data_IF_649819663386
#
_entry.id   IF_649819663386
#
_cell.length_a   1.000
_cell.length_b   1.000
_cell.length_c   1.000
_cell.angle_alpha   90.00
_cell.angle_beta   90.00
_cell.angle_gamma   90.00
#
_symmetry.space_group_name_H-M   'P 1'
#
loop_
_entity.id
_entity.type
_entity.pdbx_description
1 polymer ?
#
# COMPACT_ATOMS: atom_id res chain seq x y z
N UNK A 1 -22.53 16.89 7.77
CA UNK A 1 -21.65 15.41 8.11
C UNK A 1 -21.52 15.30 9.51
N UNK A 2 -21.51 13.97 10.07
CA UNK A 2 -21.52 13.76 11.25
C UNK A 2 -20.05 14.18 12.05
N UNK A 3 -19.80 14.00 13.14
CA UNK A 3 -18.31 14.51 13.47
C UNK A 3 -17.58 13.51 13.24
N UNK A 4 -17.70 12.33 13.71
CA UNK A 4 -17.21 10.81 13.23
C UNK A 4 -17.39 10.80 12.12
N UNK A 5 -17.84 11.13 10.93
CA UNK A 5 -17.53 10.81 9.68
C UNK A 5 -16.16 11.70 9.16
N UNK A 6 -16.36 13.14 9.49
CA UNK A 6 -15.36 13.79 9.14
C UNK A 6 -14.17 13.60 10.29
N UNK A 7 -14.16 13.11 11.00
CA UNK A 7 -12.69 12.66 11.70
C UNK A 7 -12.48 11.40 10.92
N UNK A 8 -12.90 10.37 10.87
CA UNK A 8 -12.43 9.61 9.74
C UNK A 8 -11.61 9.89 8.55
N UNK A 9 -12.48 10.61 8.11
CA UNK A 9 -12.18 11.55 6.60
C UNK A 9 -10.52 12.09 6.83
N UNK A 10 -10.25 12.81 8.13
CA UNK A 10 -9.18 13.47 8.47
C UNK A 10 -7.52 12.43 8.59
N UNK A 11 -8.31 11.43 8.85
CA UNK A 11 -7.47 10.53 9.57
C UNK A 11 -6.96 9.53 8.28
N UNK A 12 -7.61 9.61 7.24
CA UNK A 12 -7.23 8.92 6.05
C UNK A 12 -6.35 9.56 5.46
N UNK A 13 -7.06 11.18 5.14
CA UNK A 13 -6.35 12.53 4.47
C UNK A 13 -4.60 12.61 5.42
N UNK A 14 -4.39 12.40 6.65
CA UNK A 14 -3.47 12.17 7.19
C UNK A 14 -2.19 10.80 7.02
N UNK A 15 -3.04 9.62 6.58
CA UNK A 15 -2.40 8.54 6.23
C UNK A 15 -1.80 9.00 4.97
N UNK A 16 -2.49 9.33 3.93
CA UNK A 16 -2.45 10.00 2.36
C UNK A 16 -1.43 10.84 2.63
N UNK A 17 -1.38 12.27 3.60
CA UNK A 17 -0.07 12.98 3.83
C UNK A 17 1.21 12.71 3.96
N UNK A 18 1.16 11.63 4.58
CA UNK A 18 2.58 10.55 5.38
C UNK A 18 2.96 10.10 4.22
N UNK A 19 1.82 9.34 3.41
CA UNK A 19 2.72 8.56 2.35
C UNK A 19 3.11 9.36 1.10
N UNK A 20 2.98 10.55 0.84
CA UNK A 20 3.50 11.66 0.02
C UNK A 20 4.66 12.38 0.50
N UNK A 21 4.90 12.03 1.88
CA UNK A 21 6.16 12.90 2.85
C UNK A 21 7.49 12.75 2.36
N UNK A 22 8.75 13.48 2.67
CA UNK A 22 10.18 13.07 2.28
C UNK A 22 10.67 12.17 3.13
N UNK A 23 9.59 12.28 4.91
CA UNK A 23 10.47 11.14 5.84
C UNK A 23 10.00 9.87 4.76
N UNK A 24 8.57 9.42 4.60
CA UNK A 24 8.34 8.09 4.30
C UNK A 24 9.48 7.67 3.19
N UNK A 25 9.15 8.49 2.48
CA UNK A 25 10.26 8.19 1.20
C UNK A 25 11.49 7.96 1.41
N UNK A 26 12.23 8.80 2.52
CA UNK A 26 13.51 8.18 2.97
C UNK A 26 13.37 6.91 3.34
N UNK A 27 12.67 6.32 4.51
CA UNK A 27 12.83 5.00 5.27
C UNK A 27 12.01 4.56 4.29
N UNK A 28 11.18 4.43 3.24
CA UNK A 28 11.32 3.51 1.89
C UNK A 28 12.25 3.16 1.11
N UNK A 29 13.18 4.41 1.16
CA UNK A 29 14.68 3.70 0.47
C UNK A 29 15.87 2.79 1.34
N UNK A 30 15.65 2.83 2.97
CA UNK A 30 16.02 2.58 3.78
C UNK A 30 15.82 0.44 3.82
N UNK A 31 14.00 0.95 4.00
CA UNK A 31 13.63 -0.21 3.78
C UNK A 31 13.99 -1.62 2.58
N UNK A 32 13.71 -0.56 1.22
CA UNK A 32 14.30 -0.71 -0.08
C UNK A 32 15.71 -1.92 0.06
N UNK A 33 16.69 -0.48 0.77
CA UNK A 33 17.80 -1.10 0.34
C UNK A 33 18.32 -2.68 1.32
N UNK A 34 17.80 -2.47 2.61
CA UNK A 34 18.05 -3.57 3.55
C UNK A 34 16.87 -5.22 2.96
N UNK A 35 15.81 -4.82 2.40
CA UNK A 35 14.87 -6.22 1.86
C UNK A 35 14.57 -6.29 0.95
N UNK A 36 15.34 -6.03 -0.16
CA UNK A 36 15.03 -6.10 -1.47
C UNK A 36 14.90 -7.57 -2.39
N UNK A 37 14.89 -8.35 -1.57
CA UNK A 37 14.62 -9.78 -1.82
C UNK A 37 13.43 -10.30 -1.40
N UNK A 38 12.74 -9.48 -0.95
CA UNK A 38 11.47 -9.83 -0.03
C UNK A 38 10.30 -9.19 -0.89
N UNK A 39 8.82 -9.80 -0.39
CA UNK A 39 7.35 -8.55 -0.98
C UNK A 39 7.48 -7.61 0.49
N UNK A 40 7.32 -6.55 0.02
CA UNK A 40 7.51 -5.87 1.39
C UNK A 40 6.24 -5.10 1.32
N UNK A 41 5.13 -5.63 1.73
CA UNK A 41 3.74 -5.57 1.88
C UNK A 41 3.87 -5.22 3.41
N UNK A 42 4.30 -5.94 4.14
CA UNK A 42 4.02 -5.74 5.95
C UNK A 42 5.31 -4.51 6.22
N UNK A 43 6.33 -4.85 5.62
CA UNK A 43 7.19 -3.59 6.21
C UNK A 43 6.95 -2.32 6.19
N UNK A 44 5.89 -1.90 4.81
CA UNK A 44 5.56 -0.52 4.54
C UNK A 44 4.29 -0.38 4.98
N UNK A 45 3.21 -1.43 5.30
CA UNK A 45 2.47 -1.19 6.16
C UNK A 45 3.08 -0.74 7.56
N UNK A 46 3.88 -1.48 8.25
CA UNK A 46 4.49 -1.67 9.71
C UNK A 46 5.29 -0.01 9.58
N UNK A 47 5.78 0.30 8.40
CA UNK A 47 6.19 1.94 8.30
C UNK A 47 5.01 2.85 8.38
N UNK A 48 4.09 2.69 7.73
CA UNK A 48 2.74 3.49 8.15
C UNK A 48 2.23 3.53 9.55
N UNK A 49 2.11 2.33 10.00
CA UNK A 49 1.75 2.34 11.37
C UNK A 49 2.56 3.27 12.19
N UNK A 50 3.62 3.30 12.44
CA UNK A 50 4.85 3.81 12.95
C UNK A 50 5.09 5.54 12.66
N UNK A 51 4.55 5.85 11.70
CA UNK A 51 4.71 6.99 11.47
C UNK A 51 3.16 7.74 11.79
N UNK A 52 2.20 6.96 11.74
CA UNK A 52 1.10 7.78 11.93
C UNK A 52 0.60 8.08 13.49
N UNK A 53 1.53 6.71 14.26
CA UNK A 53 1.49 7.08 15.50
C UNK A 53 2.49 7.83 16.37
N UNK A 54 3.52 8.35 15.45
CA UNK A 54 4.00 9.40 16.05
C UNK A 54 3.78 10.57 16.04
N UNK A 55 2.78 10.76 15.19
CA UNK A 55 1.91 12.29 14.45
C UNK A 55 0.91 11.87 15.44
N UNK A 56 0.23 11.11 15.29
CA UNK A 56 -1.46 11.13 16.05
C UNK A 56 -1.46 10.57 17.38
N UNK A 57 -0.74 9.69 18.22
CA UNK A 57 -1.54 8.67 18.99
C UNK A 57 -1.38 9.38 20.55
N UNK A 58 -0.64 10.94 20.74
CA UNK A 58 -0.99 12.35 21.55
C UNK A 58 -2.36 12.58 21.71
N UNK A 59 -2.88 12.63 20.69
CA UNK A 59 -4.27 13.19 20.15
C UNK A 59 -5.42 12.33 19.90
N UNK A 60 -5.07 10.92 20.37
CA UNK A 60 -6.46 10.03 20.65
C UNK A 60 -6.42 9.29 19.45
N UNK A 61 -5.67 9.72 18.51
CA UNK A 61 -5.88 8.72 16.56
C UNK A 61 -4.62 7.98 16.81
N UNK A 62 -4.83 6.79 16.24
CA UNK A 62 -4.46 5.72 16.18
C UNK A 62 -4.06 4.57 15.15
N UNK A 63 -3.30 4.31 14.46
CA UNK A 63 -3.01 3.13 13.36
C UNK A 63 -2.42 1.74 14.50
N UNK A 64 -3.37 0.80 14.16
CA UNK A 64 -3.23 -0.36 14.56
C UNK A 64 -3.09 -1.51 13.17
N UNK A 65 -2.12 -2.45 13.26
CA UNK A 65 -1.65 -3.72 11.96
C UNK A 65 -2.70 -4.86 12.63
N UNK A 66 -2.96 -5.54 11.68
CA UNK A 66 -3.75 -6.68 12.22
C UNK A 66 -4.99 -6.75 12.82
N UNK A 67 -5.58 -5.65 13.14
CA UNK A 67 -6.75 -5.25 14.20
C UNK A 67 -8.18 -5.09 13.36
N UNK A 68 -9.42 -5.16 13.34
CA UNK A 68 -9.31 -6.33 14.58
C UNK A 68 -9.34 -7.77 13.90
N UNK A 69 -8.70 -8.33 14.93
CA UNK A 69 -8.54 -9.75 14.66
C UNK A 69 -9.61 -10.69 15.36
N UNK A 70 -10.54 -11.15 14.45
CA UNK A 70 -11.72 -11.51 14.71
C UNK A 70 -11.86 -13.37 13.97
N UNK A 71 -11.49 -14.36 14.61
CA UNK A 71 -11.50 -15.74 14.30
C UNK A 71 -10.31 -16.00 13.56
N UNK A 72 -10.51 -16.73 12.22
CA UNK A 72 -9.37 -16.49 11.41
C UNK A 72 -9.18 -14.97 10.12
N UNK A 73 -9.79 -13.99 10.43
CA UNK A 73 -9.69 -13.01 9.90
C UNK A 73 -9.18 -11.45 10.53
N UNK A 74 -8.33 -11.14 9.59
CA UNK A 74 -7.84 -9.13 10.26
C UNK A 74 -7.86 -8.84 9.51
N UNK A 75 -7.79 -7.46 9.53
CA UNK A 75 -7.80 -6.48 8.92
C UNK A 75 -6.68 -5.68 9.09
N UNK A 76 -6.04 -5.69 7.34
CA UNK A 76 -4.52 -5.27 7.21
C UNK A 76 -3.97 -4.13 8.49
N UNK A 77 -4.66 -3.09 7.70
CA UNK A 77 -4.22 -1.67 9.01
C UNK A 77 -5.88 -1.03 9.39
N UNK A 78 -6.08 -0.74 10.44
CA UNK A 78 -7.05 0.23 11.26
C UNK A 78 -6.89 1.33 11.95
N UNK A 79 -7.39 2.55 11.41
CA UNK A 79 -7.16 3.62 11.96
C UNK A 79 -8.13 4.11 13.28
N UNK A 80 -7.92 4.20 14.44
CA UNK A 80 -8.79 4.25 15.20
C UNK A 80 -8.69 5.75 16.07
N UNK A 81 -10.18 6.33 15.98
CA UNK A 81 -10.28 7.18 17.51
C UNK A 81 -10.76 6.87 18.80
N UNK A 82 -9.94 7.22 19.83
CA UNK A 82 -10.41 7.32 21.17
C UNK A 82 -11.38 7.32 21.23
N UNK A 83 -12.41 8.08 20.79
CA UNK A 83 -13.32 8.93 21.36
C UNK A 83 -14.76 7.88 20.15
N UNK A 84 -14.25 6.81 19.37
CA UNK A 84 -15.05 6.17 18.30
C UNK A 84 -14.36 4.45 17.63
N UNK A 85 -14.08 4.13 18.96
CA UNK A 85 -13.53 2.85 18.88
C UNK A 85 -13.98 1.61 18.33
N UNK A 86 -15.34 1.80 17.87
CA UNK A 86 -16.51 0.69 17.82
C UNK A 86 -16.35 0.71 16.12
N UNK A 87 -15.96 1.56 15.43
CA UNK A 87 -16.30 2.03 14.17
C UNK A 87 -14.56 2.37 13.04
N UNK A 88 -13.88 1.67 13.65
CA UNK A 88 -12.67 1.81 12.98
C UNK A 88 -12.65 2.07 11.52
N UNK A 89 -11.26 3.30 11.02
CA UNK A 89 -11.50 2.91 9.32
C UNK A 89 -10.64 1.80 9.09
N UNK A 90 -11.52 0.53 8.15
CA UNK A 90 -10.58 -0.62 7.96
C UNK A 90 -10.48 -0.50 6.70
N UNK A 91 -8.71 -0.66 6.60
CA UNK A 91 -7.60 -0.65 5.36
C UNK A 91 -6.93 -2.11 4.94
N UNK A 92 -7.31 -2.60 3.86
CA UNK A 92 -6.64 -3.58 3.14
C UNK A 92 -5.44 -3.16 2.78
N UNK A 93 -4.54 -3.93 2.47
CA UNK A 93 -3.28 -4.17 1.77
C UNK A 93 -3.17 -5.14 0.75
N UNK A 94 -2.16 -4.68 -0.26
CA UNK A 94 -1.77 -6.09 -0.92
C UNK A 94 -0.56 -5.00 -2.23
N UNK A 95 0.45 -6.40 -2.17
CA UNK A 95 2.27 -5.92 -2.85
C UNK A 95 2.10 -6.69 -3.98
N UNK A 96 2.54 -6.38 -5.22
CA UNK A 96 2.58 -7.23 -6.26
C UNK A 96 3.90 -6.33 -7.10
N UNK A 97 4.18 -7.41 -7.78
CA UNK A 97 4.86 -6.74 -9.19
C UNK A 97 4.33 -6.61 -10.03
N UNK A 98 4.42 -5.99 -11.61
CA UNK A 98 4.07 -5.60 -12.78
C UNK A 98 3.57 -6.90 -13.28
N UNK A 99 3.79 -7.82 -12.91
CA UNK A 99 4.10 -9.30 -14.08
C UNK A 99 2.95 -10.24 -12.93
N UNK A 100 2.72 -9.93 -12.29
CA UNK A 100 1.87 -10.59 -11.24
C UNK A 100 0.31 -10.19 -11.64
N UNK A 101 -0.13 -11.36 -11.47
CA UNK A 101 -2.09 -11.35 -11.62
C UNK A 101 -2.13 -11.37 -13.14
N UNK A 102 -1.45 -11.66 -13.87
CA UNK A 102 -1.13 -11.37 -15.71
C UNK A 102 -1.10 -10.18 -15.72
N UNK A 103 -0.86 -8.94 -15.20
CA UNK A 103 -1.06 -7.67 -15.56
C UNK A 103 -1.90 -6.85 -15.63
N UNK A 104 -2.52 -7.62 -14.45
CA UNK A 104 -4.06 -6.59 -14.11
C UNK A 104 -5.34 -6.43 -14.98
N UNK A 105 -5.04 -7.74 -16.28
CA UNK A 105 -6.54 -7.11 -16.89
C UNK A 105 -7.76 -7.46 -15.71
N UNK A 106 -7.39 -8.19 -15.02
CA UNK A 106 -9.05 -9.49 -14.67
C UNK A 106 -9.31 -8.67 -12.95
N UNK A 107 -8.04 -7.82 -12.41
CA UNK A 107 -7.79 -7.15 -11.26
C UNK A 107 -8.77 -6.59 -10.39
N UNK A 108 -9.96 -6.25 -10.94
CA UNK A 108 -11.45 -6.32 -10.63
C UNK A 108 -12.32 -7.04 -9.44
N UNK A 109 -11.67 -8.38 -9.57
CA UNK A 109 -12.11 -9.61 -8.59
C UNK A 109 -11.23 -9.36 -7.25
N UNK A 110 -9.70 -8.99 -7.29
CA UNK A 110 -9.29 -8.35 -6.26
C UNK A 110 -10.10 -7.59 -5.04
N UNK A 111 -9.87 -6.37 -6.20
CA UNK A 111 -11.05 -5.03 -5.47
C UNK A 111 -12.52 -5.42 -4.88
N UNK A 112 -12.85 -6.40 -5.87
CA UNK A 112 -14.20 -6.92 -5.27
C UNK A 112 -13.68 -7.64 -3.90
N UNK A 113 -13.22 -8.74 -3.88
CA UNK A 113 -12.32 -9.21 -2.69
C UNK A 113 -12.34 -8.63 -1.39
N UNK A 114 -11.48 -7.42 -2.04
CA UNK A 114 -10.74 -7.22 -0.52
C UNK A 114 -11.47 -5.73 0.23
N UNK A 115 -11.86 -5.21 -1.07
CA UNK A 115 -12.19 -4.18 -0.66
C UNK A 115 -13.99 -3.94 -0.35
N UNK A 116 -14.69 -4.73 -0.98
CA UNK A 116 -15.92 -4.55 -1.16
C UNK A 116 -16.64 -5.71 -0.61
N UNK A 117 -16.55 -6.62 -0.62
CA UNK A 117 -16.59 -7.86 0.10
C UNK A 117 -16.38 -7.76 1.71
N UNK A 118 -15.57 -7.21 1.94
CA UNK A 118 -14.77 -7.21 3.05
C UNK A 118 -15.18 -5.99 4.01
N UNK A 119 -16.10 -4.84 2.66
CA UNK A 119 -16.84 -3.49 3.76
C UNK A 119 -15.55 -2.90 4.24
N UNK A 120 -13.99 -2.97 3.30
CA UNK A 120 -13.38 -1.90 4.02
C UNK A 120 -13.68 -0.24 3.63
N UNK A 121 -13.25 0.48 4.52
CA UNK A 121 -12.87 1.92 4.00
C UNK A 121 -11.66 1.95 3.33
N UNK A 122 -10.96 1.45 2.90
CA UNK A 122 -9.85 1.91 2.15
C UNK A 122 -9.11 0.75 1.64
N UNK A 123 -8.52 0.87 0.31
CA UNK A 123 -7.19 -0.64 -0.07
C UNK A 123 -6.49 0.35 -0.92
N UNK A 124 -5.28 -0.34 -0.27
CA UNK A 124 -4.23 0.23 -0.67
C UNK A 124 -3.48 -0.75 -1.53
N UNK A 125 -3.39 -0.65 -3.03
CA UNK A 125 -2.12 -1.64 -3.68
C UNK A 125 -1.36 -0.84 -4.04
N UNK A 126 -0.06 -1.89 -3.64
CA UNK A 126 1.47 -1.49 -4.03
C UNK A 126 1.91 -1.73 -4.90
N UNK A 127 1.73 -2.08 -6.26
CA UNK A 127 2.70 -2.06 -7.14
C UNK A 127 4.43 -1.73 -7.39
N UNK A 128 5.37 -2.54 -7.05
CA UNK A 128 6.98 -2.58 -6.76
C UNK A 128 7.55 -2.71 -8.46
N UNK A 129 7.80 -1.83 -8.97
CA UNK A 129 8.81 -2.16 -9.99
C UNK A 129 10.63 -1.45 -10.05
N UNK A 130 11.19 -2.35 -10.43
CA UNK A 130 12.16 -2.13 -10.11
C UNK A 130 13.26 -2.51 -11.59
N UNK A 131 14.07 -1.71 -11.69
CA UNK A 131 15.05 -1.26 -13.20
C UNK A 131 15.92 -2.84 -12.93
N UNK A 132 15.32 -4.09 -14.16
CA UNK A 132 15.75 -4.98 -14.16
C UNK A 132 16.43 -5.50 -14.03
N UNK A 133 17.59 -4.66 -14.97
CA UNK A 133 18.85 -3.98 -15.65
C UNK A 133 19.67 -4.03 -14.28
N UNK A 134 19.50 -3.29 -13.65
CA UNK A 134 20.51 -2.95 -11.86
C UNK A 134 20.12 -3.79 -11.43
N UNK A 135 19.25 -3.91 -10.72
CA UNK A 135 18.64 -5.36 -10.11
C UNK A 135 19.33 -6.43 -10.22
N UNK A 136 19.32 -7.02 -11.75
CA UNK A 136 20.12 -8.07 -12.22
C UNK A 136 21.76 -8.00 -11.73
N UNK A 137 22.49 -6.73 -11.83
CA UNK A 137 23.86 -6.96 -11.56
C UNK A 137 23.81 -6.68 -10.06
N UNK A 138 22.67 -6.24 -9.62
CA UNK A 138 23.04 -5.91 -7.47
C UNK A 138 22.96 -7.58 -6.92
N UNK A 139 22.02 -8.19 -7.69
CA UNK A 139 21.49 -9.51 -7.23
C UNK A 139 22.63 -10.69 -7.53
N UNK A 140 23.93 -10.38 -8.54
CA UNK A 140 24.70 -11.48 -8.88
C UNK A 140 26.16 -11.08 -7.62
N UNK A 141 26.01 -9.88 -7.37
CA UNK A 141 26.96 -9.74 -6.06
C UNK A 141 26.66 -9.94 -4.96
N UNK A 142 25.97 -10.11 -4.67
CA UNK A 142 24.92 -11.01 -3.38
C UNK A 142 24.74 -12.21 -3.04
N UNK A 143 23.98 -12.75 -4.21
CA UNK A 143 23.13 -13.84 -3.74
C UNK A 143 24.19 -14.79 -4.98
N UNK A 144 23.83 -15.85 -4.68
CA UNK A 144 24.75 -16.91 -5.51
C UNK A 144 23.88 -17.74 -6.67
N UNK A 145 22.20 -17.52 -6.43
CA UNK A 145 20.94 -17.97 -7.00
C UNK A 145 20.15 -16.80 -7.32
N UNK A 146 19.99 -16.85 -8.93
CA UNK A 146 19.07 -15.75 -9.80
C UNK A 146 17.83 -15.86 -8.91
N UNK A 147 17.02 -15.00 -8.29
CA UNK A 147 15.83 -14.38 -8.21
C UNK A 147 14.45 -14.41 -9.21
N UNK A 148 13.37 -14.46 -9.19
CA UNK A 148 12.71 -14.56 -9.90
C UNK A 148 12.25 -12.96 -10.06
N UNK A 149 12.76 -12.23 -9.12
CA UNK A 149 12.15 -10.61 -8.98
C UNK A 149 12.51 -9.82 -10.43
N UNK A 150 13.73 -9.98 -10.47
CA UNK A 150 14.23 -9.07 -11.91
C UNK A 150 13.54 -9.62 -12.95
N UNK A 151 13.02 -10.91 -13.25
CA UNK A 151 11.82 -10.91 -14.56
C UNK A 151 10.33 -10.13 -14.56
N UNK A 152 9.97 -9.74 -12.70
CA UNK A 152 8.73 -9.30 -12.30
C UNK A 152 8.21 -8.15 -12.99
N UNK A 153 9.47 -7.36 -12.74
CA UNK A 153 9.62 -6.03 -13.51
C UNK A 153 8.90 -5.57 -15.05
N UNK A 154 8.01 -4.97 -15.37
CA UNK A 154 8.06 -4.92 -16.73
C UNK A 154 8.39 -3.64 -17.44
N UNK A 155 8.64 -3.54 -18.94
CA UNK A 155 9.27 -2.64 -19.66
C UNK A 155 8.26 -1.89 -20.10
N UNK A 156 6.57 -2.21 -20.23
CA UNK A 156 5.29 -1.38 -21.10
C UNK A 156 4.79 -0.90 -19.56
N UNK A 157 3.87 -0.17 -19.99
CA UNK A 157 3.15 0.09 -18.94
C UNK A 157 1.48 0.14 -18.72
N UNK A 158 1.11 -1.07 -19.42
CA UNK A 158 0.14 -1.86 -19.81
C UNK A 158 -0.34 -2.09 -18.25
N UNK A 159 0.01 -2.65 -17.55
CA UNK A 159 -0.32 -3.21 -15.87
C UNK A 159 -0.82 -2.18 -15.47
N UNK A 160 0.02 -0.96 -15.67
CA UNK A 160 -0.44 0.57 -14.92
C UNK A 160 -1.66 1.03 -15.36
N UNK A 161 -2.26 0.89 -16.63
CA UNK A 161 -3.08 1.70 -17.18
C UNK A 161 -4.18 0.53 -16.72
N UNK A 162 -4.36 -1.00 -16.81
CA UNK A 162 -5.45 -1.97 -16.53
C UNK A 162 -5.80 -1.75 -15.28
N UNK A 163 -4.34 -0.80 -14.19
CA UNK A 163 -4.86 -1.14 -12.83
C UNK A 163 -5.60 0.54 -12.33
N UNK A 164 -5.45 1.57 -12.86
CA UNK A 164 -5.94 2.56 -12.91
C UNK A 164 -7.26 3.34 -13.60
N UNK A 165 -7.72 2.17 -14.58
CA UNK A 165 -9.05 1.97 -15.08
C UNK A 165 -9.85 1.47 -13.88
N UNK A 166 -9.45 0.30 -13.12
CA UNK A 166 -10.32 -0.34 -12.93
C UNK A 166 -10.72 0.27 -11.36
N UNK A 167 -9.49 1.04 -10.72
CA UNK A 167 -9.44 1.73 -9.26
C UNK A 167 -10.25 3.16 -9.64
N UNK A 168 -10.48 3.57 -10.93
CA UNK A 168 -11.36 4.93 -11.07
C UNK A 168 -12.80 4.24 -11.98
N UNK A 169 -12.89 3.40 -12.01
CA UNK A 169 -14.16 2.66 -12.94
C UNK A 169 -14.73 1.95 -10.83
N UNK A 170 -14.04 1.97 -9.87
CA UNK A 170 -14.78 1.33 -8.88
C UNK A 170 -15.89 2.35 -8.47
N UNK A 171 -16.98 1.90 -8.20
CA UNK A 171 -18.58 2.50 -7.91
C UNK A 171 -18.18 2.79 -6.27
N UNK A 172 -18.85 4.35 -5.70
CA UNK A 172 -18.99 4.31 -4.48
C UNK A 172 -17.64 4.30 -3.69
N UNK A 173 -16.77 4.95 -4.31
CA UNK A 173 -15.44 5.14 -4.01
C UNK A 173 -14.24 6.26 -4.60
N UNK A 174 -13.89 7.15 -4.24
CA UNK A 174 -12.86 7.73 -4.70
C UNK A 174 -10.96 7.21 -4.64
N UNK A 175 -10.77 7.37 -5.75
CA UNK A 175 -9.12 6.62 -6.09
C UNK A 175 -8.25 7.86 -5.82
N UNK A 176 -7.12 7.21 -5.47
CA UNK A 176 -5.60 7.72 -6.01
C UNK A 176 -4.29 7.22 -6.05
N UNK A 177 -3.51 7.87 -7.18
CA UNK A 177 -2.69 7.48 -7.78
C UNK A 177 -1.33 8.03 -7.48
N UNK A 178 -0.31 7.77 -7.19
CA UNK A 178 1.35 8.47 -6.41
C UNK A 178 2.28 7.29 -6.56
N UNK A 179 3.35 8.05 -7.14
CA UNK A 179 4.70 7.07 -7.19
C UNK A 179 5.79 7.57 -6.16
N UNK A 180 6.44 6.70 -6.28
CA UNK A 180 7.82 6.96 -5.09
C UNK A 180 8.52 6.23 -5.80
N UNK A 181 9.38 6.60 -6.26
CA UNK A 181 10.89 6.02 -6.71
C UNK A 181 11.80 6.69 -5.98
N UNK A 182 12.46 5.33 -6.18
CA UNK A 182 14.33 5.21 -4.43
C UNK A 182 15.30 4.50 -5.19
N UNK A 183 16.50 5.35 -5.08
CA UNK A 183 17.38 4.94 -5.45
C UNK A 183 18.25 3.45 -4.60
N UNK A 184 18.24 3.26 -3.38
CA UNK A 184 18.96 1.55 -3.39
C UNK A 184 17.68 1.16 -2.59
N UNK A 185 18.47 -0.50 -3.15
CA UNK A 185 19.72 -0.89 -3.17
C UNK A 185 20.19 -0.51 -5.33
N UNK A 186 19.00 -0.79 -5.63
CA UNK A 186 18.53 -0.22 -7.14
C UNK A 186 17.39 0.29 -7.54
N UNK A 187 17.20 1.17 -8.43
CA UNK A 187 16.44 2.16 -8.56
C UNK A 187 14.90 1.49 -8.51
N UNK A 188 14.24 1.98 -7.94
CA UNK A 188 12.81 0.97 -7.42
C UNK A 188 11.89 2.05 -7.96
N UNK A 189 10.79 2.25 -8.37
CA UNK A 189 9.33 2.97 -8.11
C UNK A 189 8.35 1.86 -7.51
N UNK A 190 8.08 2.69 -6.60
CA UNK A 190 6.34 2.00 -5.78
C UNK A 190 5.29 2.75 -6.25
N UNK A 191 4.52 2.24 -7.11
CA UNK A 191 3.21 2.53 -7.47
C UNK A 191 2.31 2.17 -6.57
N UNK A 192 1.18 3.55 -6.41
CA UNK A 192 0.55 2.97 -5.30
C UNK A 192 -1.11 3.38 -5.56
N UNK A 193 -1.71 2.56 -5.61
CA UNK A 193 -3.00 2.35 -6.02
C UNK A 193 -4.04 2.41 -4.78
N UNK A 194 -4.57 3.61 -4.58
CA UNK A 194 -5.42 3.75 -3.40
C UNK A 194 -7.14 4.06 -3.80
N UNK A 195 -7.68 2.98 -3.01
CA UNK A 195 -9.52 3.31 -3.04
C UNK A 195 -9.52 3.69 -1.84
N UNK A 196 -10.53 4.88 -1.75
CA UNK A 196 -11.40 5.73 -0.48
C UNK A 196 -12.66 4.94 -0.94
N UNK A 197 -13.48 4.43 0.32
CA UNK A 197 -14.89 4.56 -0.08
C UNK A 197 -15.45 5.90 0.03
N UNK A 198 -16.54 6.04 -0.34
CA UNK A 198 -17.70 7.69 -0.03
C UNK A 198 -18.39 7.44 0.99
N UNK A 199 -18.23 8.02 1.77
CA UNK A 199 -19.50 7.54 3.07
C UNK A 199 -20.61 8.13 2.72
#
# INVERSE_FOLDING_TARGET
MSDSIRTKEEMFDSLISIIKSDEFKNKLNELNDNFFNLKQEIQIRNLLVELFNQKHKEQGKRAIAEYPRIAKTRVDLSLIDKNNTETPFKIEFKYHFPKDKGGFSEYQESIQKHFKNRKSNGFILIVCDSNANKRKEFEKIWLSKKTKFSKLSSEDNIWKENLQEKFKNTADSQAYFFEITIENPFETTYHFFILERKQ
#
